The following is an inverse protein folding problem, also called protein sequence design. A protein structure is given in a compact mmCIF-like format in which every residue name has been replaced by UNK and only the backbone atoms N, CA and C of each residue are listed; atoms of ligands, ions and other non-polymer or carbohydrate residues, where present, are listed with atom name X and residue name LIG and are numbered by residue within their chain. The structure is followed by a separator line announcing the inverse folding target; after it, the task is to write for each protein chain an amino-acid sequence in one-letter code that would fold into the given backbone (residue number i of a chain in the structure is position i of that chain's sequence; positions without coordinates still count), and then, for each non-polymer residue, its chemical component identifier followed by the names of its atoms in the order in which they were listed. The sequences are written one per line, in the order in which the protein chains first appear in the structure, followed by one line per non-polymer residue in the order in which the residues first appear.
data_IF_866303711320
#
_entry.id   IF_866303711320
#
_cell.length_a   1.000
_cell.length_b   1.000
_cell.length_c   1.000
_cell.angle_alpha   90.00
_cell.angle_beta   90.00
_cell.angle_gamma   90.00
#
_symmetry.space_group_name_H-M   'P 1'
#
loop_
_entity.id
_entity.type
_entity.pdbx_description
1 polymer ?
#
# COMPACT_ATOMS: atom_id res chain seq x y z
N UNK A 1 24.84 -40.00 35.72
CA UNK A 1 25.65 -41.08 35.06
C UNK A 1 26.92 -40.31 33.84
N UNK A 2 27.87 -39.87 34.46
CA UNK A 2 28.66 -39.02 33.36
C UNK A 2 29.31 -40.29 32.33
N UNK A 3 29.60 -39.67 31.03
CA UNK A 3 30.55 -39.65 29.91
C UNK A 3 31.13 -38.49 29.24
N UNK A 4 31.86 -37.32 29.33
CA UNK A 4 33.25 -37.00 29.15
C UNK A 4 34.21 -38.17 28.37
N UNK A 5 34.47 -37.31 27.67
CA UNK A 5 35.56 -37.36 26.92
C UNK A 5 36.09 -37.36 25.28
N UNK A 6 36.57 -35.80 24.87
CA UNK A 6 38.21 -35.44 24.64
C UNK A 6 38.41 -36.03 22.78
N UNK A 7 38.62 -34.77 22.02
CA UNK A 7 39.71 -33.95 21.82
C UNK A 7 40.51 -34.12 20.65
N UNK A 8 40.67 -33.75 19.47
CA UNK A 8 41.81 -33.25 19.25
C UNK A 8 42.04 -32.60 18.43
N UNK A 9 42.71 -31.19 18.57
CA UNK A 9 42.81 -30.05 17.45
C UNK A 9 44.50 -30.65 16.40
N UNK A 10 44.42 -30.21 15.53
CA UNK A 10 45.86 -29.84 14.88
C UNK A 10 45.25 -29.74 12.97
N UNK A 11 45.19 -28.48 12.77
CA UNK A 11 46.99 -27.12 12.78
C UNK A 11 47.48 -26.90 11.53
N UNK A 12 47.30 -25.95 10.84
CA UNK A 12 48.22 -25.62 10.06
C UNK A 12 48.40 -25.70 8.17
N UNK A 13 48.30 -24.47 7.39
CA UNK A 13 48.69 -24.92 5.78
C UNK A 13 48.43 -23.77 5.46
N UNK A 14 49.66 -22.67 5.65
CA UNK A 14 49.71 -21.48 4.46
C UNK A 14 50.33 -21.78 3.42
N UNK A 15 49.89 -21.24 1.77
CA UNK A 15 50.04 -20.44 0.93
C UNK A 15 50.09 -19.11 0.48
N UNK A 16 50.86 -18.13 0.44
CA UNK A 16 51.05 -17.19 -0.48
C UNK A 16 51.61 -17.49 -1.76
N UNK A 17 50.94 -16.49 -2.64
CA UNK A 17 51.40 -15.64 -3.73
C UNK A 17 50.45 -14.97 -4.14
N UNK A 18 51.64 -13.32 -4.68
CA UNK A 18 51.35 -12.46 -4.73
C UNK A 18 51.35 -12.91 -5.94
N UNK A 19 50.72 -11.69 -6.78
CA UNK A 19 50.91 -10.91 -8.34
C UNK A 19 50.32 -9.68 -8.75
N UNK A 20 50.59 -8.59 -8.34
CA UNK A 20 50.26 -7.17 -8.91
C UNK A 20 51.18 -8.03 -10.87
N UNK A 21 50.21 -7.02 -11.15
CA UNK A 21 50.91 -6.08 -12.25
C UNK A 21 50.22 -5.35 -13.34
N UNK A 22 50.82 -4.23 -13.29
CA UNK A 22 50.11 -3.03 -14.13
C UNK A 22 49.95 -3.24 -15.72
N UNK A 23 48.88 -2.83 -16.13
CA UNK A 23 48.27 -2.81 -17.60
C UNK A 23 47.62 -2.11 -17.86
N UNK A 24 47.98 -0.81 -18.12
CA UNK A 24 47.14 0.71 -18.67
C UNK A 24 46.34 0.17 -19.46
N UNK A 25 45.05 0.69 -20.17
CA UNK A 25 44.25 0.84 -21.00
C UNK A 25 42.26 0.92 -20.72
N UNK A 26 41.83 2.45 -21.08
CA UNK A 26 41.16 2.66 -21.52
C UNK A 26 39.56 2.55 -20.07
N UNK A 27 39.32 3.27 -19.35
CA UNK A 27 38.19 3.65 -18.68
C UNK A 27 37.53 4.21 -19.90
N UNK A 28 36.79 3.69 -20.12
CA UNK A 28 35.17 4.53 -20.78
C UNK A 28 34.72 4.77 -20.01
N UNK A 29 34.71 6.70 -19.54
CA UNK A 29 33.63 7.40 -19.05
C UNK A 29 32.39 6.91 -19.14
N UNK A 30 31.73 5.86 -17.91
CA UNK A 30 30.46 6.28 -17.83
C UNK A 30 30.61 7.37 -16.79
N UNK A 31 30.02 8.82 -17.59
CA UNK A 31 29.34 9.39 -16.08
C UNK A 31 28.49 9.05 -15.72
N UNK A 32 28.78 8.55 -14.36
CA UNK A 32 27.84 8.44 -13.48
C UNK A 32 27.66 10.12 -13.41
N UNK A 33 26.38 10.58 -13.45
CA UNK A 33 25.59 11.35 -13.57
C UNK A 33 25.05 11.48 -11.80
N UNK A 34 26.04 11.58 -11.03
CA UNK A 34 25.40 12.04 -9.39
C UNK A 34 23.84 12.57 -9.23
N UNK A 35 23.08 11.65 -10.12
CA UNK A 35 21.96 12.04 -9.33
C UNK A 35 21.52 11.54 -7.85
N UNK A 36 22.26 12.71 -7.09
CA UNK A 36 21.66 12.91 -5.97
C UNK A 36 20.43 12.91 -5.67
N UNK A 37 19.67 12.05 -5.86
CA UNK A 37 18.24 11.64 -5.67
C UNK A 37 17.96 12.28 -3.99
N UNK A 38 17.74 13.52 -3.94
CA UNK A 38 17.39 13.97 -2.51
C UNK A 38 15.86 13.78 -2.50
N UNK A 39 15.92 12.13 -2.38
CA UNK A 39 14.17 11.91 -1.36
C UNK A 39 14.08 12.62 -0.13
N UNK A 40 13.24 13.59 0.02
CA UNK A 40 12.74 13.95 0.93
C UNK A 40 12.17 12.89 1.92
N UNK A 41 12.70 12.57 2.92
CA UNK A 41 11.46 11.33 3.57
C UNK A 41 10.18 11.92 3.41
N UNK A 42 9.86 10.67 3.03
CA UNK A 42 8.12 10.84 3.15
C UNK A 42 7.60 11.11 4.39
N UNK A 43 7.36 12.03 4.98
CA UNK A 43 6.61 12.73 6.15
C UNK A 43 5.47 11.74 5.97
N UNK A 44 4.63 11.80 7.18
CA UNK A 44 3.34 10.82 7.06
C UNK A 44 2.42 11.85 7.52
N UNK A 45 1.21 12.06 6.55
CA UNK A 45 0.32 12.74 6.86
C UNK A 45 -0.74 12.10 8.24
N UNK A 46 -1.35 13.17 8.77
CA UNK A 46 -2.06 12.51 9.96
C UNK A 46 -3.81 12.35 9.55
N UNK A 47 -4.45 11.48 9.92
CA UNK A 47 -5.86 11.25 9.54
C UNK A 47 -6.79 12.20 10.60
N UNK A 48 -6.77 13.47 9.76
CA UNK A 48 -7.43 14.49 10.55
C UNK A 48 -9.36 14.24 10.53
N UNK A 49 -9.72 13.69 11.93
CA UNK A 49 -11.37 14.18 11.98
C UNK A 49 -11.57 12.78 11.64
N UNK A 50 -10.98 11.81 11.61
CA UNK A 50 -10.98 10.48 11.44
C UNK A 50 -10.29 9.68 11.87
N UNK A 51 -10.81 7.87 12.01
CA UNK A 51 -10.09 6.85 12.76
C UNK A 51 -10.13 5.68 12.19
N UNK A 52 -10.82 5.25 11.44
CA UNK A 52 -10.58 3.99 9.90
C UNK A 52 -11.66 4.35 9.24
N UNK A 53 -10.98 3.44 8.02
CA UNK A 53 -11.70 3.64 6.84
C UNK A 53 -12.13 1.57 6.62
N UNK A 54 -13.05 1.89 5.96
CA UNK A 54 -13.90 0.51 5.51
C UNK A 54 -13.82 0.41 4.21
N UNK A 55 -13.72 -0.53 3.62
CA UNK A 55 -14.10 -1.06 2.07
C UNK A 55 -14.26 -2.29 2.19
N UNK A 56 -15.60 -2.67 1.57
CA UNK A 56 -15.86 -4.07 1.30
C UNK A 56 -15.90 -3.91 0.03
N UNK A 57 -15.08 -5.17 -0.98
CA UNK A 57 -15.18 -5.45 -2.30
C UNK A 57 -14.95 -6.49 -2.91
N UNK A 58 -15.55 -7.52 -3.66
CA UNK A 58 -15.12 -8.94 -3.77
C UNK A 58 -15.32 -10.19 -2.78
N UNK A 59 -16.21 -9.28 -1.83
CA UNK A 59 -16.69 -10.53 -0.56
C UNK A 59 -15.63 -10.08 0.39
N UNK A 60 -14.67 -9.73 0.27
CA UNK A 60 -13.60 -9.00 1.41
C UNK A 60 -13.68 -7.52 1.82
N UNK A 61 -13.79 -7.73 3.37
CA UNK A 61 -14.06 -6.47 4.07
C UNK A 61 -12.13 -5.98 4.41
N UNK A 62 -11.72 -4.85 3.83
CA UNK A 62 -10.67 -4.50 3.83
C UNK A 62 -11.02 -3.26 4.94
N UNK A 63 -9.64 -2.72 6.07
CA UNK A 63 -10.14 -1.36 6.94
C UNK A 63 -8.43 -1.14 7.00
N UNK A 64 -8.54 -0.03 7.14
CA UNK A 64 -7.20 1.32 7.79
C UNK A 64 -7.77 1.92 8.73
N UNK A 65 -6.80 1.80 9.53
CA UNK A 65 -6.92 2.57 10.47
C UNK A 65 -6.02 4.25 10.73
N UNK A 66 -6.16 4.70 11.01
CA UNK A 66 -5.58 6.12 11.36
C UNK A 66 -3.61 6.32 11.53
N UNK A 67 -3.50 5.15 11.59
CA UNK A 67 -1.95 5.17 11.58
C UNK A 67 -1.27 4.46 10.04
N UNK A 68 -2.35 4.24 9.21
CA UNK A 68 -1.95 3.42 8.05
C UNK A 68 -1.74 1.88 8.29
N UNK A 69 -2.32 1.09 9.56
CA UNK A 69 -2.06 0.44 9.57
C UNK A 69 -3.13 -0.87 8.46
N UNK A 70 -3.06 -1.91 7.78
CA UNK A 70 -3.66 -2.36 6.95
C UNK A 70 -4.58 -3.72 7.46
N UNK A 71 -5.73 -4.17 7.29
CA UNK A 71 -6.53 -5.34 7.63
C UNK A 71 -7.16 -5.79 6.52
N UNK A 72 -7.27 -7.22 6.56
CA UNK A 72 -8.66 -7.18 5.53
C UNK A 72 -8.86 -9.02 5.75
N UNK A 73 -10.10 -9.33 5.77
CA UNK A 73 -10.66 -10.44 5.96
C UNK A 73 -10.30 -11.60 4.47
N UNK A 74 -11.04 -12.70 5.16
CA UNK A 74 -10.88 -13.62 4.14
C UNK A 74 -11.54 -14.00 2.82
N UNK A 75 -10.96 -13.93 1.90
CA UNK A 75 -11.46 -13.94 0.70
C UNK A 75 -10.77 -12.35 -0.37
N UNK A 76 -10.35 -11.43 0.39
CA UNK A 76 -8.85 -11.31 -0.22
C UNK A 76 -7.65 -11.94 -0.04
N UNK A 77 -6.77 -12.33 -1.19
CA UNK A 77 -5.56 -12.91 -1.50
C UNK A 77 -4.71 -12.38 -0.20
N UNK A 78 -4.32 -13.29 0.65
CA UNK A 78 -3.78 -13.13 1.58
C UNK A 78 -3.53 -12.83 2.83
N UNK A 79 -2.89 -13.57 3.88
CA UNK A 79 -3.15 -14.41 5.37
C UNK A 79 -2.89 -12.31 5.93
N UNK A 80 -3.54 -12.50 7.36
CA UNK A 80 -2.88 -11.61 8.57
C UNK A 80 -1.80 -10.98 8.49
N UNK A 81 -0.98 -11.07 7.47
CA UNK A 81 0.38 -10.34 6.96
C UNK A 81 0.48 -9.51 5.96
N UNK A 82 -0.19 -9.23 5.39
CA UNK A 82 -0.53 -8.79 4.34
C UNK A 82 0.32 -6.88 4.76
N UNK A 83 0.73 -6.94 3.84
CA UNK A 83 1.84 -5.48 4.00
C UNK A 83 1.73 -4.00 3.92
N UNK A 84 1.96 -3.21 4.85
CA UNK A 84 1.72 -1.72 4.71
C UNK A 84 1.54 -0.98 3.61
N UNK A 85 0.60 -0.62 3.48
CA UNK A 85 0.57 0.61 2.37
C UNK A 85 1.53 1.41 2.16
N UNK A 86 2.16 1.76 0.71
CA UNK A 86 3.23 2.81 0.73
C UNK A 86 2.93 3.98 1.41
N UNK A 87 3.95 4.59 1.86
CA UNK A 87 3.56 6.29 2.58
C UNK A 87 2.83 6.91 1.91
N UNK A 88 3.43 6.60 0.52
CA UNK A 88 2.81 7.33 -0.73
C UNK A 88 1.31 7.37 -1.02
N UNK A 89 0.90 6.32 -0.71
CA UNK A 89 -0.45 5.67 -1.33
C UNK A 89 -1.07 6.21 0.37
N UNK A 90 -0.65 6.22 1.39
CA UNK A 90 -1.47 6.59 3.07
C UNK A 90 -1.58 8.01 2.63
N UNK A 91 -0.39 8.78 2.40
CA UNK A 91 -0.52 10.05 2.35
C UNK A 91 -1.19 10.84 1.14
N UNK A 92 -1.40 10.26 -0.21
CA UNK A 92 -2.56 10.38 -1.12
C UNK A 92 -3.93 10.55 -0.54
N UNK A 93 -4.54 9.21 0.14
CA UNK A 93 -5.31 8.74 1.00
C UNK A 93 -5.81 9.73 1.62
N UNK A 94 -4.85 10.09 2.65
CA UNK A 94 -4.96 10.75 4.37
C UNK A 94 -5.48 12.05 3.93
N UNK A 95 -4.85 13.13 2.80
CA UNK A 95 -4.96 13.85 2.26
C UNK A 95 -6.25 14.29 1.94
N UNK A 96 -6.45 13.68 1.43
CA UNK A 96 -8.14 13.29 0.17
C UNK A 96 -9.16 13.36 1.14
N UNK A 97 -9.10 12.09 2.07
CA UNK A 97 -10.27 12.04 3.46
C UNK A 97 -10.55 13.22 3.82
N UNK A 98 -9.03 14.32 4.59
CA UNK A 98 -9.17 15.39 5.51
C UNK A 98 -9.65 15.98 4.61
N UNK A 99 -9.40 16.37 3.68
CA UNK A 99 -11.13 17.37 2.66
C UNK A 99 -11.96 16.85 2.61
N UNK A 100 -12.06 15.31 2.84
CA UNK A 100 -13.77 15.24 2.76
C UNK A 100 -14.40 15.57 3.41
N UNK A 101 -13.76 14.97 5.39
CA UNK A 101 -14.25 14.90 6.25
C UNK A 101 -14.06 16.59 7.01
N UNK A 102 -13.86 17.59 6.16
CA UNK A 102 -13.66 19.22 6.47
C UNK A 102 -15.01 19.86 5.28
N UNK A 103 -15.52 18.96 4.50
CA UNK A 103 -16.26 19.35 3.49
C UNK A 103 -17.93 18.93 3.79
N UNK A 104 -18.76 20.12 3.94
CA UNK A 104 -19.98 19.30 4.04
C UNK A 104 -20.78 18.23 2.96
N UNK A 105 -21.79 17.50 3.16
CA UNK A 105 -22.00 17.07 1.71
C UNK A 105 -22.32 17.02 1.00
N UNK A 106 -22.78 16.42 -0.54
CA UNK A 106 -23.28 17.19 -1.52
C UNK A 106 -24.86 16.80 -1.46
N UNK A 107 -25.77 17.67 -1.67
CA UNK A 107 -27.46 17.88 -1.66
C UNK A 107 -27.59 16.31 -2.19
N UNK A 108 -26.88 16.13 -3.82
CA UNK A 108 -27.05 15.33 -4.37
C UNK A 108 -26.33 14.22 -4.92
N UNK A 109 -26.70 12.80 -4.78
CA UNK A 109 -25.92 11.84 -5.34
C UNK A 109 -25.50 12.13 -6.60
N UNK A 110 -23.57 11.93 -6.84
CA UNK A 110 -23.24 11.73 -8.54
C UNK A 110 -22.34 9.95 -8.38
N UNK A 111 -22.11 9.73 -9.79
CA UNK A 111 -21.10 8.87 -10.27
C UNK A 111 -20.16 8.75 -11.00
N UNK A 112 -19.14 8.47 -10.25
CA UNK A 112 -17.80 8.39 -11.05
C UNK A 112 -17.62 7.13 -12.11
N UNK A 113 -17.06 6.95 -13.48
CA UNK A 113 -16.84 5.87 -13.76
C UNK A 113 -15.60 5.93 -13.63
N UNK A 114 -15.53 4.31 -12.96
CA UNK A 114 -14.36 3.70 -12.61
C UNK A 114 -13.53 2.93 -14.13
N UNK A 115 -12.04 3.59 -14.03
CA UNK A 115 -11.29 3.39 -15.86
C UNK A 115 -11.40 1.63 -15.84
N UNK A 116 -12.02 1.56 -17.30
CA UNK A 116 -12.09 0.37 -17.87
C UNK A 116 -10.76 -1.02 -16.99
N UNK A 117 -11.16 -2.08 -16.53
CA UNK A 117 -10.30 -2.63 -15.99
C UNK A 117 -9.96 -3.06 -14.22
N UNK A 118 -10.77 -1.73 -13.80
CA UNK A 118 -10.98 -1.55 -12.32
C UNK A 118 -12.17 -1.94 -11.69
N UNK A 119 -13.31 -1.89 -12.54
CA UNK A 119 -14.66 -2.13 -12.01
C UNK A 119 -14.89 -3.73 -11.90
N UNK A 120 -13.69 -4.73 -12.25
CA UNK A 120 -14.08 -6.12 -11.63
C UNK A 120 -13.29 -6.27 -10.22
N UNK A 121 -12.81 -5.04 -9.56
CA UNK A 121 -11.92 -5.11 -8.34
C UNK A 121 -12.93 -4.45 -7.02
N UNK A 122 -13.71 -3.56 -7.57
CA UNK A 122 -14.51 -2.95 -7.13
C UNK A 122 -16.59 -2.49 -7.32
N UNK A 123 -16.27 -3.62 -6.73
CA UNK A 123 -18.11 -4.43 -6.47
C UNK A 123 -18.83 -3.74 -5.21
N UNK A 124 -18.56 -2.78 -4.32
CA UNK A 124 -18.89 -2.75 -2.95
C UNK A 124 -19.02 -1.12 -2.45
N UNK A 125 -18.40 -1.30 -1.32
CA UNK A 125 -19.08 0.01 -0.15
C UNK A 125 -17.65 0.61 0.26
N UNK A 126 -17.86 1.54 0.23
CA UNK A 126 -16.39 2.65 1.31
C UNK A 126 -17.12 3.34 2.22
N UNK A 127 -16.65 2.99 3.68
CA UNK A 127 -16.84 4.56 4.69
C UNK A 127 -15.78 4.91 5.59
N UNK A 128 -16.10 6.05 5.99
CA UNK A 128 -15.18 6.62 6.73
C UNK A 128 -15.16 6.59 8.37
N UNK A 129 -14.68 6.37 9.36
CA UNK A 129 -15.17 6.36 10.68
C UNK A 129 -14.73 7.45 10.98
N UNK A 130 -15.28 9.13 11.21
CA UNK A 130 -15.01 10.29 12.01
C UNK A 130 -14.51 9.96 13.34
N UNK A 131 -14.03 10.67 13.83
CA UNK A 131 -13.47 10.26 15.58
C UNK A 131 -14.51 10.80 16.66
N UNK A 132 -15.84 11.40 16.22
CA UNK A 132 -17.02 11.40 16.99
C UNK A 132 -18.06 9.88 16.83
N UNK A 133 -17.53 9.06 16.18
CA UNK A 133 -18.07 7.52 16.31
C UNK A 133 -18.81 7.37 14.82
N UNK A 134 -18.98 8.77 14.13
CA UNK A 134 -20.37 8.56 13.35
C UNK A 134 -19.73 7.82 11.90
N UNK A 135 -20.18 7.67 11.19
CA UNK A 135 -19.86 6.62 9.43
C UNK A 135 -20.16 8.06 8.71
N UNK A 136 -19.64 8.08 7.42
CA UNK A 136 -19.57 9.05 6.90
C UNK A 136 -19.41 7.58 5.36
N UNK A 137 -19.85 7.70 4.30
CA UNK A 137 -19.85 6.98 3.08
C UNK A 137 -18.98 7.94 2.36
N UNK A 138 -18.03 6.55 1.54
CA UNK A 138 -17.39 7.67 0.59
C UNK A 138 -17.33 7.05 -0.95
N UNK A 139 -18.34 5.63 -1.42
CA UNK A 139 -18.47 5.38 -2.01
C UNK A 139 -19.72 4.30 -1.91
N UNK A 140 -19.92 4.13 -2.78
CA UNK A 140 -21.12 2.89 -3.30
C UNK A 140 -20.86 2.81 -4.46
N UNK A 141 -20.24 1.75 -5.16
CA UNK A 141 -20.48 0.81 -6.47
C UNK A 141 -21.54 -0.11 -6.65
N UNK A 142 -22.20 -0.45 -5.58
CA UNK A 142 -23.15 -1.79 -6.00
C UNK A 142 -24.23 -1.50 -6.63
N UNK A 143 -24.61 0.04 -7.36
CA UNK A 143 -25.52 0.04 -7.92
C UNK A 143 -25.36 0.82 -9.70
N UNK A 144 -23.51 0.50 -10.30
CA UNK A 144 -23.89 0.30 -11.52
C UNK A 144 -21.96 -0.10 -11.88
N UNK A 145 -21.54 0.35 -12.95
CA UNK A 145 -20.28 0.41 -13.59
C UNK A 145 -19.07 1.33 -13.01
N UNK A 146 -19.89 2.03 -11.87
CA UNK A 146 -18.98 3.12 -11.45
C UNK A 146 -19.22 3.28 -10.09
N UNK A 147 -18.46 4.01 -9.05
CA UNK A 147 -18.93 4.20 -7.58
C UNK A 147 -19.87 5.75 -7.79
N UNK A 148 -20.98 5.84 -6.54
CA UNK A 148 -21.53 6.81 -6.37
C UNK A 148 -20.80 7.36 -5.34
N UNK A 149 -21.15 8.69 -5.01
CA UNK A 149 -21.20 9.46 -3.97
C UNK A 149 -21.83 10.68 -3.46
N UNK A 150 -21.33 10.87 -2.39
CA UNK A 150 -21.56 12.74 -1.90
C UNK A 150 -21.06 13.65 -0.99
N UNK A 151 -19.67 13.31 -1.65
CA UNK A 151 -18.65 13.97 -1.73
C UNK A 151 -18.43 15.55 -2.66
N UNK A 152 -18.71 16.72 -1.61
CA UNK A 152 -19.00 17.47 -2.57
C UNK A 152 -17.92 18.13 -3.74
N UNK A 153 -16.57 18.12 -3.28
CA UNK A 153 -15.18 18.16 -3.76
C UNK A 153 -15.38 16.78 -5.26
N UNK A 154 -15.46 17.29 -6.00
CA UNK A 154 -16.06 16.18 -7.18
C UNK A 154 -14.28 15.51 -7.57
N UNK A 155 -12.73 16.55 -7.84
CA UNK A 155 -11.62 16.58 -7.76
C UNK A 155 -11.41 15.30 -6.73
N UNK A 156 -11.55 15.48 -5.44
CA UNK A 156 -11.47 15.09 -4.44
C UNK A 156 -11.96 13.76 -4.37
N UNK A 157 -13.32 13.32 -4.78
CA UNK A 157 -13.75 12.42 -4.66
C UNK A 157 -12.91 11.28 -5.63
N UNK A 158 -12.78 11.38 -7.49
CA UNK A 158 -12.15 11.02 -8.25
C UNK A 158 -10.35 10.30 -7.55
N UNK A 159 -9.78 11.51 -6.53
CA UNK A 159 -8.65 11.00 -5.88
C UNK A 159 -9.05 9.74 -4.89
N UNK A 160 -10.01 9.96 -3.92
CA UNK A 160 -10.16 9.31 -3.47
C UNK A 160 -10.92 7.38 -3.79
N UNK A 161 -11.55 7.86 -5.00
CA UNK A 161 -11.97 6.48 -5.27
C UNK A 161 -10.38 5.51 -6.48
N UNK A 162 -9.95 6.13 -7.16
CA UNK A 162 -8.81 5.90 -7.32
C UNK A 162 -7.83 5.28 -6.43
N UNK A 163 -7.52 6.22 -5.40
CA UNK A 163 -6.52 5.44 -4.19
C UNK A 163 -7.40 4.60 -3.22
N UNK A 164 -8.42 4.65 -2.85
CA UNK A 164 -9.27 2.95 -2.42
C UNK A 164 -9.13 2.10 -3.77
N UNK A 165 -9.08 2.03 -4.99
CA UNK A 165 -9.34 1.11 -6.14
C UNK A 165 -7.99 0.76 -6.05
N UNK A 166 -6.54 1.13 -5.76
CA UNK A 166 -5.34 0.66 -5.72
C UNK A 166 -5.16 -0.12 -4.32
N UNK A 167 -5.52 0.36 -3.26
CA UNK A 167 -5.52 -0.69 -1.56
C UNK A 167 -6.68 -2.03 -2.53
N UNK A 168 -7.57 -2.16 -3.05
CA UNK A 168 -8.19 -3.08 -3.36
C UNK A 168 -7.26 -4.15 -4.22
N UNK A 169 -6.62 -3.22 -4.90
CA UNK A 169 -6.07 -4.01 -6.36
C UNK A 169 -4.33 -4.50 -5.39
N UNK A 170 -3.69 -3.52 -4.40
CA UNK A 170 -2.95 -4.48 -3.70
C UNK A 170 -3.17 -5.64 -2.80
N UNK A 171 -4.52 -5.46 -1.91
CA UNK A 171 -5.15 -6.42 -1.16
C UNK A 171 -5.34 -7.93 -1.81
N UNK A 172 -5.77 -7.38 -3.19
CA UNK A 172 -6.38 -8.94 -4.06
C UNK A 172 -4.94 -9.38 -4.81
N UNK A 173 -3.95 -8.67 -5.02
CA UNK A 173 -2.64 -9.02 -5.07
C UNK A 173 -2.02 -9.61 -4.30
N UNK A 174 -1.83 -9.35 -3.25
CA UNK A 174 -0.88 -9.19 -2.11
C UNK A 174 -1.44 -11.19 -1.16
N UNK A 175 -1.37 -12.25 -1.90
CA UNK A 175 -1.60 -13.74 -1.14
C UNK A 175 -2.33 -14.67 -2.40
N UNK A 176 -2.55 -14.09 -3.78
CA UNK A 176 -2.62 -15.02 -4.37
C UNK A 176 -1.80 -15.90 -5.45
N UNK A 177 -1.34 -16.57 -4.31
CA UNK A 177 -0.56 -17.73 -4.90
C UNK A 177 -1.47 -18.43 -5.88
N UNK A 178 -0.72 -18.22 -7.29
CA UNK A 178 -1.11 -18.27 -8.84
C UNK A 178 -1.56 -20.19 -8.59
N UNK A 179 -3.27 -20.32 -8.04
CA UNK A 179 -3.30 -21.21 -8.27
C UNK A 179 -2.93 -21.86 -10.21
N UNK A 180 -2.50 -22.80 -9.93
CA UNK A 180 -2.03 -23.37 -11.16
C UNK A 180 -3.66 -23.70 -12.13
N UNK A 181 -3.82 -23.80 -13.16
CA UNK A 181 -4.63 -24.20 -13.98
C UNK A 181 -4.55 -25.16 -14.10
#
# INVERSE_FOLDING_TARGET
MHRTKHFRVCGFGIILLMACSPGCGTQKRFNSQNQTDERVPATLIYAEGWTDIALVANWAKTSLDHLGHFFTTRNACGKDEAGAISIEHWNKLATAINQVVADEAAAEEYCIPLPEGRSRYMDGTAEVVLSNGKKLALMDSTRGTGGCSKIKNRATAEVVFETLNELVVVADKEGCSVLPY
#
